data_IF_684177321495
#
_entry.id   IF_684177321495
#
_cell.length_a   1.000
_cell.length_b   1.000
_cell.length_c   1.000
_cell.angle_alpha   90.00
_cell.angle_beta   90.00
_cell.angle_gamma   90.00
#
_symmetry.space_group_name_H-M   'P 1'
#
loop_
_entity.id
_entity.type
_entity.pdbx_description
1 polymer ?
#
# COMPACT_ATOMS: atom_id res chain seq x y z
N UNK A 1 -48.30 -10.38 -2.02
CA UNK A 1 -46.73 -9.95 -1.51
C UNK A 1 -45.70 -9.49 -2.31
N UNK A 2 -45.54 -7.83 -2.09
CA UNK A 2 -44.89 -6.94 -2.11
C UNK A 2 -43.35 -7.58 -1.97
N UNK A 3 -42.52 -7.24 -2.75
CA UNK A 3 -40.99 -7.31 -2.27
C UNK A 3 -40.67 -6.29 -2.74
N UNK A 4 -40.06 -5.83 -1.09
CA UNK A 4 -39.35 -4.61 -1.46
C UNK A 4 -37.66 -4.96 -1.74
N UNK A 5 -37.34 -3.52 -2.74
CA UNK A 5 -36.39 -3.31 -3.61
C UNK A 5 -35.32 -3.56 -2.87
N UNK A 6 -34.18 -4.33 -3.40
CA UNK A 6 -32.37 -4.32 -2.81
C UNK A 6 -32.18 -2.80 -2.91
N UNK A 7 -32.44 -2.10 -3.63
CA UNK A 7 -32.36 -1.16 -4.77
C UNK A 7 -31.97 0.29 -3.46
N UNK A 8 -33.21 0.24 -2.65
CA UNK A 8 -33.10 1.38 -1.49
C UNK A 8 -31.57 0.97 -0.68
N UNK A 9 -31.18 0.06 -0.23
CA UNK A 9 -29.96 -0.10 1.29
C UNK A 9 -29.32 0.23 0.44
N UNK A 10 -28.82 0.46 -0.67
CA UNK A 10 -27.53 0.73 -0.93
C UNK A 10 -27.10 2.40 -1.15
N UNK A 11 -28.07 3.16 -1.88
CA UNK A 11 -28.53 4.31 -1.56
C UNK A 11 -27.90 4.89 0.19
N UNK A 12 -28.84 4.12 0.71
CA UNK A 12 -28.85 4.64 2.37
C UNK A 12 -27.65 4.47 3.07
N UNK A 13 -26.67 3.58 2.56
CA UNK A 13 -25.32 2.92 3.49
C UNK A 13 -24.40 3.98 2.44
N UNK A 14 -24.14 4.45 1.61
CA UNK A 14 -23.69 5.55 0.68
C UNK A 14 -23.77 6.98 1.25
N UNK A 15 -24.75 7.59 1.60
CA UNK A 15 -25.64 8.48 2.06
C UNK A 15 -24.87 8.82 3.48
N UNK A 16 -25.24 7.51 4.34
CA UNK A 16 -24.41 7.56 5.54
C UNK A 16 -22.80 7.42 5.87
N UNK A 17 -22.45 7.23 4.74
CA UNK A 17 -21.14 7.02 4.81
C UNK A 17 -19.92 8.44 4.48
N UNK A 18 -20.80 9.12 3.18
CA UNK A 18 -20.78 10.03 2.92
C UNK A 18 -20.69 11.39 4.39
N UNK A 19 -21.89 11.10 5.01
CA UNK A 19 -21.94 12.22 6.15
C UNK A 19 -21.24 11.78 7.27
N UNK A 20 -20.64 10.79 7.33
CA UNK A 20 -19.43 10.58 8.11
C UNK A 20 -18.16 11.40 8.19
N UNK A 21 -17.64 10.80 6.92
CA UNK A 21 -16.74 11.38 6.31
C UNK A 21 -16.29 13.36 6.17
N UNK A 22 -17.23 13.76 5.69
CA UNK A 22 -17.74 14.95 5.48
C UNK A 22 -17.64 15.65 7.36
N UNK A 23 -18.79 15.09 8.47
CA UNK A 23 -18.29 15.54 10.24
C UNK A 23 -16.61 15.27 10.32
N UNK A 24 -15.74 13.75 9.69
CA UNK A 24 -14.57 13.96 10.00
C UNK A 24 -13.82 15.36 9.75
N UNK A 25 -13.89 15.34 8.57
CA UNK A 25 -13.10 16.55 7.71
C UNK A 25 -13.61 17.60 8.04
N UNK A 26 -14.82 18.18 8.73
CA UNK A 26 -14.92 19.04 8.58
C UNK A 26 -14.49 19.48 10.76
N UNK A 27 -14.78 18.76 11.35
CA UNK A 27 -14.48 18.50 12.71
C UNK A 27 -13.32 18.53 12.67
N UNK A 28 -11.87 18.02 11.31
CA UNK A 28 -10.74 18.29 12.02
C UNK A 28 -10.33 19.26 11.53
N UNK A 29 -10.70 20.60 10.28
CA UNK A 29 -10.21 21.55 10.08
C UNK A 29 -10.88 22.29 11.23
N UNK A 30 -12.22 22.44 11.96
CA UNK A 30 -12.25 23.24 13.14
C UNK A 30 -11.49 23.35 14.25
N UNK A 31 -11.34 22.04 14.75
CA UNK A 31 -10.30 21.89 16.00
C UNK A 31 -9.05 22.41 15.42
N UNK A 32 -8.46 22.43 13.96
CA UNK A 32 -6.92 22.97 13.93
C UNK A 32 -7.19 24.83 13.76
N UNK A 33 -8.07 24.89 13.67
CA UNK A 33 -8.70 26.44 13.35
C UNK A 33 -8.24 27.08 14.96
N UNK A 34 -9.09 25.94 15.60
CA UNK A 34 -8.82 26.25 16.93
C UNK A 34 -7.89 26.76 17.63
N UNK A 35 -6.89 25.92 17.46
CA UNK A 35 -5.70 25.31 18.03
C UNK A 35 -4.89 26.26 17.63
N UNK A 36 -4.55 27.37 15.99
CA UNK A 36 -4.05 28.49 15.48
C UNK A 36 -3.47 29.73 16.83
N UNK A 37 -4.54 29.58 17.43
CA UNK A 37 -4.69 30.89 18.02
C UNK A 37 -4.70 31.13 19.77
N UNK A 38 -4.43 30.01 20.35
CA UNK A 38 -3.69 29.26 21.85
C UNK A 38 -2.14 29.00 21.81
N UNK A 39 -1.78 30.22 22.81
CA UNK A 39 0.10 29.21 23.14
C UNK A 39 -0.50 28.85 24.48
N UNK A 40 0.22 27.33 25.02
CA UNK A 40 0.17 27.12 26.20
C UNK A 40 0.88 28.13 26.91
N UNK A 41 0.24 27.91 28.53
CA UNK A 41 0.70 29.34 29.73
C UNK A 41 2.06 28.80 29.82
N UNK A 42 2.52 27.42 29.96
CA UNK A 42 4.28 27.04 30.07
C UNK A 42 5.08 27.59 28.54
N UNK A 43 4.45 27.43 27.62
CA UNK A 43 5.17 28.03 26.06
C UNK A 43 5.07 29.72 26.41
N UNK A 44 4.17 30.33 27.07
CA UNK A 44 4.18 31.91 27.66
C UNK A 44 4.98 32.19 28.53
N UNK A 45 5.39 31.58 28.73
CA UNK A 45 6.17 31.78 30.15
C UNK A 45 7.45 31.95 29.57
N UNK A 46 8.01 30.87 29.25
CA UNK A 46 9.15 30.18 28.52
C UNK A 46 9.57 31.31 27.02
N UNK A 47 8.48 31.95 26.44
CA UNK A 47 8.91 32.89 25.65
C UNK A 47 9.51 34.45 25.95
N UNK A 48 8.67 34.82 27.28
CA UNK A 48 8.88 35.78 27.85
C UNK A 48 10.30 35.99 28.90
N UNK A 49 10.67 34.53 28.94
CA UNK A 49 11.79 34.95 30.22
C UNK A 49 13.27 35.58 29.32
N UNK A 50 13.91 36.06 30.64
CA UNK A 50 14.47 37.20 29.92
C UNK A 50 16.02 36.93 28.92
N UNK A 51 16.51 35.73 29.53
CA UNK A 51 17.40 35.04 28.48
C UNK A 51 16.95 34.87 27.37
N UNK A 52 15.53 34.49 26.56
CA UNK A 52 14.50 34.03 25.45
C UNK A 52 14.21 35.71 24.71
N UNK A 53 13.82 36.55 25.59
CA UNK A 53 13.62 37.94 24.49
C UNK A 53 14.58 38.44 23.29
N UNK A 54 15.65 38.33 23.36
CA UNK A 54 16.57 38.16 21.67
C UNK A 54 16.12 37.71 21.02
N UNK A 55 15.74 36.20 21.14
CA UNK A 55 15.26 35.46 19.73
C UNK A 55 14.01 35.54 19.61
N UNK A 56 13.27 35.75 20.60
CA UNK A 56 11.87 35.96 20.22
C UNK A 56 11.32 37.51 19.67
N UNK A 57 12.49 38.24 19.35
CA UNK A 57 12.48 39.58 18.74
C UNK A 57 13.29 39.58 17.30
N UNK A 58 13.95 38.38 17.36
CA UNK A 58 14.61 38.03 15.86
C UNK A 58 13.23 36.89 15.20
N UNK A 59 12.73 36.43 15.69
CA UNK A 59 11.73 35.36 15.11
C UNK A 59 10.72 36.81 14.63
N UNK A 60 10.20 37.57 15.77
CA UNK A 60 9.04 38.69 15.60
C UNK A 60 9.34 39.28 14.06
N UNK A 61 10.90 39.82 14.20
CA UNK A 61 11.41 40.53 12.92
C UNK A 61 10.91 39.73 11.74
N UNK A 62 11.94 38.42 11.84
CA UNK A 62 12.05 37.44 10.42
C UNK A 62 10.26 37.07 10.31
N UNK A 63 9.07 36.72 10.87
CA UNK A 63 7.56 37.06 10.74
C UNK A 63 6.96 37.93 9.80
N UNK A 64 7.70 39.71 10.45
CA UNK A 64 7.50 40.42 9.84
C UNK A 64 6.42 41.00 10.68
N UNK A 65 5.75 40.86 11.78
CA UNK A 65 5.13 40.92 13.07
C UNK A 65 5.46 42.24 13.95
N UNK A 66 6.59 42.96 14.01
CA UNK A 66 7.76 44.02 14.44
C UNK A 66 8.35 44.97 13.62
N UNK A 67 8.75 45.97 13.69
CA UNK A 67 9.48 46.98 12.88
C UNK A 67 10.72 46.77 13.02
N UNK A 68 11.56 46.88 12.07
CA UNK A 68 13.30 46.79 12.30
C UNK A 68 13.83 47.51 13.20
N UNK A 69 13.25 48.61 13.76
CA UNK A 69 13.43 49.21 14.76
C UNK A 69 13.72 48.74 16.48
N UNK A 70 12.96 47.77 16.63
CA UNK A 70 12.44 47.01 17.40
C UNK A 70 13.76 46.28 17.61
N UNK A 71 13.96 46.33 19.34
CA UNK A 71 15.24 45.86 20.11
C UNK A 71 14.23 44.66 21.32
N UNK A 72 15.29 44.21 22.06
CA UNK A 72 14.61 43.07 23.14
C UNK A 72 13.96 43.78 24.44
N UNK A 73 14.11 45.24 24.67
CA UNK A 73 13.40 45.89 25.42
C UNK A 73 12.41 46.44 24.85
N UNK A 74 12.43 47.12 23.71
CA UNK A 74 11.04 47.39 23.26
C UNK A 74 10.83 47.21 21.80
N UNK A 75 9.88 46.18 21.68
CA UNK A 75 9.08 45.88 20.78
C UNK A 75 8.43 47.48 19.98
N UNK A 76 8.09 47.26 18.40
CA UNK A 76 7.51 48.32 17.83
C UNK A 76 6.43 47.58 16.73
N UNK A 77 5.26 47.60 17.03
CA UNK A 77 4.52 46.80 16.19
C UNK A 77 3.12 47.71 15.08
N UNK A 78 2.51 47.61 14.69
CA UNK A 78 1.43 48.37 13.99
C UNK A 78 0.26 48.85 14.85
N UNK A 79 0.34 50.05 15.02
CA UNK A 79 -0.66 50.55 16.35
C UNK A 79 -0.36 50.84 17.63
N UNK A 80 0.99 50.21 17.32
CA UNK A 80 1.60 50.18 19.13
C UNK A 80 2.85 50.16 19.50
N UNK A 81 3.38 50.79 20.56
CA UNK A 81 4.99 50.23 20.91
C UNK A 81 5.10 49.62 22.71
N UNK A 82 5.94 48.90 22.86
CA UNK A 82 6.27 48.61 24.01
C UNK A 82 7.22 46.96 24.31
N UNK A 83 6.61 46.64 25.84
CA UNK A 83 7.65 45.22 26.08
C UNK A 83 6.80 44.12 25.38
N UNK A 84 7.62 42.90 25.48
CA UNK A 84 6.86 41.95 25.08
C UNK A 84 5.85 41.28 25.46
N UNK A 85 5.29 41.61 27.12
CA UNK A 85 4.41 41.72 27.74
C UNK A 85 2.81 42.31 27.53
N UNK A 86 3.26 43.69 27.05
CA UNK A 86 2.17 44.37 26.38
C UNK A 86 1.99 44.17 24.99
N UNK A 87 2.49 43.44 24.46
CA UNK A 87 2.48 43.07 23.15
C UNK A 87 1.71 41.50 23.04
N UNK A 88 1.71 40.58 24.21
CA UNK A 88 1.32 39.82 24.20
C UNK A 88 -0.25 40.20 24.68
N UNK A 89 -0.08 40.88 25.63
CA UNK A 89 -1.34 41.48 26.00
C UNK A 89 -2.46 42.27 24.69
N UNK A 90 -2.14 42.96 23.77
CA UNK A 90 -2.28 43.82 22.80
C UNK A 90 -2.90 43.06 21.41
N UNK A 91 -1.85 41.94 21.36
CA UNK A 91 -1.37 41.29 20.23
C UNK A 91 -1.40 39.97 20.52
N UNK A 92 -2.04 39.00 21.26
CA UNK A 92 -1.86 37.58 21.28
C UNK A 92 -2.03 37.00 20.25
N UNK A 93 -2.23 37.01 19.07
CA UNK A 93 -2.28 36.25 17.74
C UNK A 93 -1.04 35.94 17.38
N UNK A 94 -0.38 37.29 17.26
CA UNK A 94 1.27 37.32 16.78
C UNK A 94 1.92 36.84 17.60
N UNK A 95 1.87 37.23 19.12
CA UNK A 95 2.72 36.45 20.24
C UNK A 95 3.11 35.36 20.24
N UNK A 96 1.34 34.92 19.60
CA UNK A 96 1.23 33.25 19.75
C UNK A 96 2.14 32.33 18.55
N UNK A 97 2.13 33.15 17.75
CA UNK A 97 2.48 32.74 15.92
C UNK A 97 4.24 32.94 16.25
N UNK A 98 4.77 33.95 16.84
CA UNK A 98 5.47 33.94 16.89
C UNK A 98 6.69 33.44 18.23
N UNK A 99 5.69 33.08 19.41
CA UNK A 99 6.83 31.95 20.05
C UNK A 99 6.68 30.42 19.58
N UNK A 100 5.56 30.51 19.15
CA UNK A 100 5.39 29.07 18.26
C UNK A 100 6.80 28.46 17.21
N UNK A 101 6.96 30.12 16.33
CA UNK A 101 8.21 29.87 15.53
C UNK A 101 9.61 29.49 16.46
N UNK A 102 9.56 30.19 17.34
CA UNK A 102 10.81 30.31 18.48
C UNK A 102 10.81 28.79 18.88
N UNK A 103 10.22 28.26 19.47
CA UNK A 103 9.98 26.85 20.23
C UNK A 103 10.06 25.93 18.60
N UNK A 104 9.68 26.35 17.71
CA UNK A 104 9.97 25.23 16.45
C UNK A 104 11.38 25.34 16.18
N UNK A 105 12.22 26.32 16.27
CA UNK A 105 13.39 26.62 15.68
C UNK A 105 14.39 25.66 16.80
N UNK A 106 14.16 26.20 17.80
CA UNK A 106 15.01 25.17 18.95
C UNK A 106 14.82 23.78 19.16
N UNK A 107 13.31 23.23 18.38
CA UNK A 107 13.18 21.62 18.36
C UNK A 107 14.27 21.14 17.05
N UNK A 108 14.93 21.74 16.46
CA UNK A 108 15.88 21.32 15.55
C UNK A 108 17.18 20.67 16.48
N UNK A 109 17.37 19.48 15.77
CA UNK A 109 18.23 18.54 16.71
C UNK A 109 19.59 19.02 16.36
N UNK A 110 19.70 19.97 17.00
CA UNK A 110 21.35 20.10 17.53
C UNK A 110 21.89 18.90 18.01
N UNK A 111 22.92 18.16 17.88
CA UNK A 111 23.69 17.26 18.31
C UNK A 111 24.59 17.64 19.54
N UNK A 112 24.18 17.49 21.22
CA UNK A 112 24.73 17.12 21.53
C UNK A 112 24.17 17.34 22.92
N UNK A 113 24.84 16.49 24.21
CA UNK A 113 24.03 15.52 24.74
C UNK A 113 24.53 16.04 25.97
N UNK A 114 23.07 15.60 26.93
CA UNK A 114 23.36 15.01 28.34
C UNK A 114 21.89 14.74 28.91
N UNK A 115 22.19 13.62 29.60
CA UNK A 115 20.79 12.97 30.47
C UNK A 115 19.17 13.54 30.38
N UNK A 116 18.32 12.32 29.78
CA UNK A 116 17.41 12.78 29.15
C UNK A 116 16.19 12.11 30.70
N UNK A 117 16.23 12.49 31.90
CA UNK A 117 15.21 11.08 32.76
C UNK A 117 14.76 12.35 33.81
N UNK A 118 13.61 12.77 33.88
CA UNK A 118 12.14 13.24 34.58
C UNK A 118 11.44 14.13 34.18
N UNK A 119 11.22 13.95 32.65
CA UNK A 119 9.63 14.38 32.34
C UNK A 119 8.89 14.12 30.62
N UNK A 120 9.38 13.04 29.67
CA UNK A 120 8.91 12.68 29.16
C UNK A 120 9.05 10.89 28.87
N UNK A 121 7.19 10.95 29.68
CA UNK A 121 7.33 9.36 29.54
C UNK A 121 6.12 8.82 28.18
N UNK A 122 4.43 9.70 28.50
CA UNK A 122 3.40 9.55 27.19
C UNK A 122 3.69 9.84 26.20
N UNK A 123 3.79 10.90 25.75
CA UNK A 123 3.88 11.62 24.53
C UNK A 123 5.18 10.93 23.33
N UNK A 124 6.09 10.68 23.87
CA UNK A 124 7.44 9.99 22.98
C UNK A 124 7.02 8.69 22.65
N UNK A 125 6.32 8.43 23.98
CA UNK A 125 6.01 6.59 23.40
C UNK A 125 4.65 6.37 23.13
N UNK A 126 3.79 7.12 22.66
CA UNK A 126 2.56 7.46 21.54
C UNK A 126 3.32 7.84 20.04
N UNK A 127 4.57 8.64 20.21
CA UNK A 127 4.96 9.21 18.69
C UNK A 127 5.75 8.03 18.42
N UNK A 128 6.97 7.34 19.17
CA UNK A 128 7.27 6.13 18.49
C UNK A 128 6.14 5.29 18.47
N UNK A 129 5.61 4.79 19.23
CA UNK A 129 4.38 3.47 18.92
C UNK A 129 3.41 3.94 17.71
N UNK A 130 2.88 5.10 17.32
CA UNK A 130 2.25 5.78 16.17
C UNK A 130 3.81 5.19 14.68
N UNK A 131 4.33 5.93 14.72
CA UNK A 131 5.09 5.62 13.94
C UNK A 131 6.09 4.44 13.75
N UNK A 132 6.22 3.42 14.61
CA UNK A 132 6.52 1.79 14.68
C UNK A 132 5.12 1.73 13.72
N UNK A 133 3.72 1.23 14.58
CA UNK A 133 2.80 0.95 13.95
C UNK A 133 2.25 1.57 12.22
N UNK A 134 2.79 3.25 11.64
CA UNK A 134 2.78 3.45 10.21
C UNK A 134 3.84 2.80 9.98
N UNK A 135 4.95 2.45 10.34
CA UNK A 135 5.78 1.77 9.74
C UNK A 135 5.49 -0.01 9.38
N UNK A 136 5.19 -0.14 10.06
CA UNK A 136 4.58 -1.22 10.57
C UNK A 136 3.37 -1.91 9.45
N UNK A 137 2.11 -1.04 9.46
CA UNK A 137 1.00 -0.74 7.89
C UNK A 137 1.82 -0.44 6.84
N UNK A 138 2.48 0.27 6.72
CA UNK A 138 3.45 0.71 5.48
C UNK A 138 4.52 -0.78 5.37
N UNK A 139 4.58 -1.12 5.52
CA UNK A 139 5.20 -2.45 5.23
C UNK A 139 3.99 -3.34 5.10
N UNK A 140 3.36 -4.00 5.90
CA UNK A 140 2.45 -4.91 5.36
C UNK A 140 1.51 -4.46 4.46
N UNK A 141 1.12 -2.96 3.91
CA UNK A 141 0.84 -2.78 2.13
C UNK A 141 1.27 -3.07 1.83
N UNK A 142 2.75 -2.80 1.68
CA UNK A 142 3.47 -2.79 0.68
C UNK A 142 3.61 -4.01 0.01
N UNK A 143 4.02 -5.42 1.38
CA UNK A 143 3.65 -6.43 1.13
C UNK A 143 2.53 -7.24 0.63
N UNK A 144 1.75 -6.82 0.97
CA UNK A 144 0.18 -6.87 0.46
C UNK A 144 -0.12 -6.62 -1.14
N UNK A 145 0.79 -5.72 -1.59
CA UNK A 145 0.46 -5.12 -2.75
C UNK A 145 1.42 -6.17 -4.08
N UNK A 146 2.91 -6.10 -3.30
CA UNK A 146 3.71 -6.68 -3.94
C UNK A 146 3.02 -8.21 -4.40
N UNK A 147 2.43 -9.00 -2.72
CA UNK A 147 1.70 -10.07 -3.32
C UNK A 147 0.21 -10.27 -4.29
N UNK A 148 -0.36 -9.22 -4.47
CA UNK A 148 -1.42 -8.99 -5.54
C UNK A 148 -0.23 -9.31 -7.08
N UNK A 149 0.37 -8.45 -7.22
CA UNK A 149 1.29 -7.91 -8.15
C UNK A 149 1.80 -9.61 -8.75
N UNK A 150 2.34 -10.49 -7.86
CA UNK A 150 2.53 -11.66 -8.11
C UNK A 150 1.55 -12.46 -8.51
N UNK A 151 0.47 -12.52 -7.37
CA UNK A 151 -0.63 -13.40 -8.03
C UNK A 151 -1.28 -13.24 -9.13
N UNK A 152 -1.32 -11.46 -9.56
CA UNK A 152 -1.86 -11.16 -11.16
C UNK A 152 -1.61 -11.49 -11.97
N UNK A 153 0.36 -11.71 -12.34
CA UNK A 153 1.23 -11.96 -13.18
C UNK A 153 1.22 -13.52 -12.89
N UNK A 154 1.13 -14.17 -12.45
CA UNK A 154 0.77 -15.75 -12.21
C UNK A 154 -0.30 -15.98 -12.96
N UNK A 155 -1.88 -15.09 -12.69
CA UNK A 155 -2.92 -15.53 -13.31
C UNK A 155 -2.39 -14.75 -14.89
N UNK A 156 -2.00 -14.89 -15.18
CA UNK A 156 -1.01 -13.54 -16.49
C UNK A 156 -0.53 -14.69 -17.41
N UNK A 157 0.53 -15.19 -16.84
CA UNK A 157 1.46 -16.31 -17.26
C UNK A 157 0.64 -18.00 -17.66
N UNK A 158 -0.56 -18.10 -16.73
CA UNK A 158 -1.50 -19.25 -16.77
C UNK A 158 -1.74 -18.58 -18.05
N UNK A 159 -2.57 -17.72 -18.35
CA UNK A 159 -4.04 -17.37 -19.66
C UNK A 159 -2.79 -17.49 -20.64
N UNK A 160 -1.89 -16.79 -20.58
CA UNK A 160 -0.41 -16.91 -21.50
C UNK A 160 -0.40 -18.02 -22.52
N UNK A 161 -0.09 -19.17 -21.32
CA UNK A 161 -0.02 -20.11 -22.08
C UNK A 161 -0.37 -20.38 -22.28
N UNK A 162 -1.67 -21.23 -21.67
CA UNK A 162 -3.08 -21.19 -22.36
C UNK A 162 -3.57 -20.94 -24.03
N UNK A 163 -3.17 -19.74 -24.35
CA UNK A 163 -3.55 -19.18 -25.19
C UNK A 163 -2.99 -19.08 -26.60
N UNK A 164 -1.31 -19.58 -25.97
CA UNK A 164 -0.34 -20.16 -27.13
C UNK A 164 -0.76 -21.34 -27.53
N UNK A 165 -0.95 -22.34 -26.54
CA UNK A 165 -1.36 -23.83 -26.87
C UNK A 165 -2.36 -23.40 -27.57
N UNK A 166 -3.84 -22.75 -27.38
CA UNK A 166 -4.77 -23.24 -28.17
C UNK A 166 -4.18 -22.47 -29.22
N UNK A 167 -3.73 -21.94 -29.70
CA UNK A 167 -3.34 -21.18 -31.06
C UNK A 167 -2.49 -22.09 -31.74
N UNK A 168 -1.60 -22.87 -31.38
CA UNK A 168 -0.87 -23.68 -31.58
C UNK A 168 -1.78 -25.18 -31.94
N UNK A 169 -2.77 -25.78 -30.97
CA UNK A 169 -3.81 -27.02 -31.64
C UNK A 169 -4.56 -26.04 -32.84
N UNK A 170 -5.40 -24.91 -33.05
CA UNK A 170 -5.93 -24.85 -33.88
C UNK A 170 -5.10 -24.90 -35.30
N UNK A 171 -3.95 -24.09 -35.35
CA UNK A 171 -2.65 -24.57 -36.65
C UNK A 171 -3.00 -25.77 -36.94
N UNK A 172 -2.39 -27.03 -35.87
CA UNK A 172 -2.66 -28.29 -35.95
C UNK A 172 -3.58 -28.68 -36.65
N UNK A 173 -4.83 -28.45 -36.46
CA UNK A 173 -5.83 -28.62 -36.77
C UNK A 173 -6.65 -28.34 -38.13
N UNK A 174 -5.74 -26.99 -38.58
CA UNK A 174 -6.29 -26.76 -40.16
C UNK A 174 -5.24 -27.04 -41.27
N UNK A 175 -3.54 -27.31 -40.67
CA UNK A 175 -2.56 -27.47 -41.66
C UNK A 175 -2.79 -28.72 -42.52
N UNK A 176 -2.70 -28.83 -43.78
CA UNK A 176 -2.41 -30.19 -44.34
C UNK A 176 -1.09 -30.52 -44.21
N UNK A 177 -0.72 -31.94 -44.20
CA UNK A 177 0.45 -32.56 -44.05
C UNK A 177 1.92 -31.87 -44.82
N UNK A 178 3.02 -31.49 -43.77
CA UNK A 178 4.14 -31.24 -44.72
C UNK A 178 4.93 -29.92 -43.82
N UNK A 179 4.00 -29.02 -43.19
CA UNK A 179 5.10 -28.10 -42.28
C UNK A 179 4.72 -28.24 -41.21
N UNK A 180 5.26 -28.45 -40.16
CA UNK A 180 4.77 -28.75 -38.84
C UNK A 180 5.05 -27.11 -38.18
N UNK A 181 3.90 -27.07 -37.28
CA UNK A 181 3.63 -25.39 -36.43
C UNK A 181 5.24 -25.56 -36.09
N UNK A 182 5.75 -23.79 -35.08
CA UNK A 182 7.02 -24.10 -34.48
C UNK A 182 5.66 -23.73 -33.40
N UNK A 183 6.42 -24.70 -31.80
CA UNK A 183 6.13 -24.74 -31.02
C UNK A 183 6.75 -23.83 -29.53
N UNK A 184 7.76 -22.99 -30.30
CA UNK A 184 8.74 -22.04 -29.23
C UNK A 184 8.24 -21.11 -28.76
N UNK A 185 6.89 -20.03 -29.12
CA UNK A 185 6.22 -19.69 -28.57
C UNK A 185 5.25 -20.15 -27.08
N UNK A 186 4.92 -21.58 -27.23
CA UNK A 186 4.57 -22.57 -26.58
C UNK A 186 5.70 -22.76 -25.56
N UNK A 187 6.59 -23.23 -25.82
CA UNK A 187 7.94 -23.55 -24.69
C UNK A 187 8.19 -22.33 -23.90
N UNK A 188 8.33 -21.34 -24.52
CA UNK A 188 8.36 -19.93 -24.01
C UNK A 188 7.64 -19.69 -23.21
N UNK A 189 5.83 -19.56 -23.15
CA UNK A 189 5.21 -19.47 -22.28
C UNK A 189 4.96 -20.51 -20.67
N UNK A 190 5.30 -21.85 -21.06
CA UNK A 190 5.73 -22.87 -20.29
C UNK A 190 6.72 -22.56 -19.49
N UNK A 191 8.13 -22.40 -20.06
CA UNK A 191 9.14 -22.00 -18.91
C UNK A 191 8.65 -20.17 -18.18
N UNK A 192 8.26 -19.48 -18.58
CA UNK A 192 7.81 -18.34 -17.99
C UNK A 192 6.82 -18.53 -16.88
N UNK A 193 5.79 -19.54 -16.92
CA UNK A 193 4.65 -20.05 -15.99
C UNK A 193 5.53 -21.05 -15.07
N UNK A 194 6.35 -21.67 -15.51
CA UNK A 194 7.25 -23.01 -14.65
C UNK A 194 8.04 -21.84 -13.77
N UNK A 195 8.78 -21.11 -14.12
CA UNK A 195 9.45 -20.51 -13.25
C UNK A 195 8.76 -19.68 -12.08
N UNK A 196 7.66 -18.99 -12.81
CA UNK A 196 6.74 -18.27 -11.74
C UNK A 196 6.40 -19.42 -10.36
N UNK A 197 5.88 -20.49 -11.18
CA UNK A 197 5.63 -21.67 -9.71
C UNK A 197 6.50 -21.69 -8.94
N UNK A 198 8.13 -22.16 -9.33
CA UNK A 198 9.13 -21.82 -8.87
C UNK A 198 9.29 -21.39 -7.79
N UNK A 199 9.29 -20.11 -8.34
CA UNK A 199 8.97 -18.81 -7.20
C UNK A 199 8.06 -18.90 -6.13
N UNK A 200 6.98 -19.33 -6.71
CA UNK A 200 6.12 -19.59 -5.65
C UNK A 200 6.16 -20.68 -4.62
N UNK A 201 6.22 -21.63 -4.79
CA UNK A 201 7.17 -22.69 -4.29
C UNK A 201 8.25 -22.43 -3.12
N UNK A 202 9.34 -21.84 -3.43
CA UNK A 202 10.16 -21.10 -2.64
C UNK A 202 9.72 -19.97 -1.85
N UNK A 203 9.19 -19.17 -2.42
CA UNK A 203 8.02 -18.51 -1.29
C UNK A 203 7.25 -18.74 0.25
N UNK A 204 6.65 -20.06 -1.07
CA UNK A 204 5.17 -20.85 0.13
C UNK A 204 5.94 -22.09 0.47
N UNK A 205 6.98 -22.85 0.91
CA UNK A 205 7.31 -23.66 0.86
C UNK A 205 6.71 -24.96 1.69
N UNK A 206 5.70 -24.77 2.41
CA UNK A 206 4.70 -25.29 2.83
C UNK A 206 3.16 -26.06 2.17
N UNK A 207 3.32 -25.10 1.17
CA UNK A 207 2.59 -25.20 -0.51
C UNK A 207 3.21 -26.68 -1.36
N UNK A 208 2.38 -27.72 -1.37
CA UNK A 208 3.16 -28.49 -2.26
C UNK A 208 2.40 -28.13 -3.85
N UNK A 209 1.13 -27.67 -3.73
CA UNK A 209 0.66 -27.57 -4.78
C UNK A 209 1.24 -26.59 -6.33
N UNK A 210 2.13 -25.90 -6.00
CA UNK A 210 2.79 -24.58 -7.01
C UNK A 210 4.10 -25.87 -7.85
N UNK A 211 4.54 -26.48 -7.02
CA UNK A 211 5.76 -27.64 -7.33
C UNK A 211 5.03 -28.99 -7.91
N UNK A 212 3.50 -29.16 -7.99
CA UNK A 212 3.43 -30.54 -8.20
C UNK A 212 3.07 -29.70 -10.12
N UNK A 213 1.81 -28.46 -9.77
CA UNK A 213 1.94 -27.82 -10.80
C UNK A 213 2.70 -27.80 -11.79
N UNK A 214 4.41 -27.38 -10.99
CA UNK A 214 5.55 -27.02 -11.95
C UNK A 214 5.89 -28.74 -12.97
N UNK A 215 5.60 -29.73 -11.96
CA UNK A 215 5.61 -31.00 -12.63
C UNK A 215 5.20 -31.75 -13.56
N UNK A 216 3.71 -31.29 -13.25
CA UNK A 216 2.56 -31.11 -14.19
C UNK A 216 2.87 -30.45 -15.86
N UNK A 217 3.34 -29.61 -15.75
CA UNK A 217 4.08 -28.60 -17.04
C UNK A 217 5.57 -29.30 -17.77
N UNK A 218 5.56 -30.59 -16.98
CA UNK A 218 6.70 -30.75 -17.53
C UNK A 218 6.11 -32.56 -18.12
N UNK A 219 5.41 -32.91 -17.75
CA UNK A 219 4.65 -34.34 -18.30
C UNK A 219 3.70 -33.71 -19.41
N UNK A 220 3.36 -34.97 -20.13
CA UNK A 220 1.88 -35.26 -20.89
C UNK A 220 0.90 -34.84 -20.32
N UNK A 221 -0.08 -34.01 -21.26
CA UNK A 221 -0.16 -33.72 -22.48
C UNK A 221 0.53 -31.78 -23.23
N UNK A 222 1.02 -31.26 -21.55
CA UNK A 222 1.47 -30.16 -21.62
C UNK A 222 2.61 -29.96 -21.73
N UNK A 223 3.62 -30.77 -21.88
CA UNK A 223 4.75 -30.94 -21.69
C UNK A 223 5.84 -30.10 -22.86
N UNK A 224 6.86 -29.82 -22.91
CA UNK A 224 7.55 -29.66 -24.56
C UNK A 224 7.23 -30.64 -25.66
N UNK A 225 7.76 -30.33 -26.64
CA UNK A 225 7.60 -31.29 -27.60
C UNK A 225 5.97 -31.34 -28.35
N UNK A 226 4.90 -30.56 -28.22
CA UNK A 226 3.52 -30.72 -28.89
C UNK A 226 3.46 -31.18 -29.74
N UNK A 227 4.14 -30.53 -31.02
CA UNK A 227 4.46 -30.48 -32.46
C UNK A 227 5.03 -31.71 -32.42
N UNK A 228 6.48 -32.09 -32.12
CA UNK A 228 6.17 -33.50 -32.31
C UNK A 228 5.55 -34.94 -32.01
N UNK A 229 5.07 -34.50 -30.98
CA UNK A 229 3.70 -35.40 -30.21
C UNK A 229 2.24 -35.74 -30.99
N UNK A 230 1.82 -34.81 -31.83
CA UNK A 230 1.26 -34.71 -33.17
C UNK A 230 1.79 -35.13 -34.30
N UNK A 231 2.81 -34.95 -34.54
CA UNK A 231 3.25 -35.73 -35.64
C UNK A 231 2.95 -36.86 -35.45
N UNK A 232 3.41 -37.69 -34.23
CA UNK A 232 3.81 -39.16 -33.46
C UNK A 232 2.48 -39.42 -34.19
N UNK A 233 1.13 -39.27 -33.56
CA UNK A 233 0.48 -39.50 -33.55
C UNK A 233 -0.63 -39.42 -34.91
N UNK A 234 -1.67 -40.68 -34.58
CA UNK A 234 -1.99 -40.98 -35.80
C UNK A 234 -3.01 -40.02 -36.37
N UNK A 235 -3.76 -40.51 -37.44
CA UNK A 235 -5.04 -39.04 -38.00
C UNK A 235 -6.25 -39.38 -36.85
N UNK A 236 -6.54 -40.92 -36.64
CA UNK A 236 -7.29 -41.27 -35.37
C UNK A 236 -7.26 -41.13 -33.69
N UNK A 237 -6.07 -40.52 -33.46
CA UNK A 237 -5.71 -40.30 -32.03
C UNK A 237 -5.63 -38.54 -31.94
N UNK A 238 -5.27 -37.50 -33.03
CA UNK A 238 -5.64 -36.88 -32.73
C UNK A 238 -7.43 -35.83 -31.62
N UNK A 239 -8.06 -36.13 -32.30
CA UNK A 239 -9.17 -35.36 -31.88
C UNK A 239 -9.22 -35.92 -30.52
N UNK A 240 -8.82 -37.27 -30.04
CA UNK A 240 -8.99 -37.57 -28.38
C UNK A 240 -7.73 -36.70 -27.63
N UNK A 241 -6.35 -36.43 -28.43
CA UNK A 241 -5.61 -35.80 -27.92
C UNK A 241 -5.78 -34.14 -27.53
N UNK A 242 -6.16 -33.78 -28.24
CA UNK A 242 -6.59 -32.15 -28.61
C UNK A 242 -7.99 -32.28 -27.34
N UNK A 243 -8.56 -32.89 -27.18
CA UNK A 243 -9.91 -33.00 -26.23
C UNK A 243 -9.06 -32.99 -24.92
N UNK A 244 -8.17 -33.62 -24.46
CA UNK A 244 -7.37 -34.44 -22.79
C UNK A 244 -6.47 -32.96 -22.78
N UNK A 245 -5.93 -32.15 -23.80
CA UNK A 245 -4.81 -31.42 -23.63
C UNK A 245 -5.49 -30.33 -23.26
N UNK A 246 -6.61 -29.83 -23.67
CA UNK A 246 -7.85 -28.79 -23.28
C UNK A 246 -8.14 -28.85 -22.53
N UNK A 247 -8.59 -30.40 -22.02
CA UNK A 247 -9.15 -30.48 -20.46
C UNK A 247 -8.21 -29.94 -19.92
N UNK A 248 -6.76 -30.64 -19.65
CA UNK A 248 -5.67 -30.39 -18.93
C UNK A 248 -5.56 -28.67 -18.71
N UNK A 249 -5.64 -27.80 -19.98
CA UNK A 249 -5.06 -26.52 -19.51
C UNK A 249 -6.32 -26.09 -18.76
N UNK A 250 -7.78 -26.57 -18.89
CA UNK A 250 -8.42 -25.91 -17.99
C UNK A 250 -8.14 -25.92 -16.72
N UNK A 251 -7.75 -27.21 -16.34
CA UNK A 251 -7.63 -27.68 -14.96
C UNK A 251 -6.17 -26.97 -13.99
N UNK A 252 -5.02 -26.83 -15.05
CA UNK A 252 -4.18 -26.32 -14.59
C UNK A 252 -4.23 -24.22 -14.52
N UNK A 253 -4.88 -23.96 -15.34
CA UNK A 253 -5.68 -22.40 -15.07
C UNK A 253 -6.01 -22.42 -13.74
N UNK A 254 -7.22 -23.47 -13.53
CA UNK A 254 -7.74 -23.16 -12.22
C UNK A 254 -7.36 -23.36 -11.10
N UNK A 255 -6.26 -24.26 -10.93
CA UNK A 255 -5.22 -24.86 -9.78
C UNK A 255 -4.17 -23.87 -9.55
N UNK A 256 -3.72 -23.10 -10.94
CA UNK A 256 -2.70 -21.93 -10.47
C UNK A 256 -3.49 -20.44 -10.26
N UNK A 257 -5.11 -20.30 -10.71
CA UNK A 257 -5.67 -19.24 -9.98
C UNK A 257 -6.12 -19.58 -8.60
N UNK A 258 -5.91 -20.79 -8.12
CA UNK A 258 -6.05 -21.12 -6.54
C UNK A 258 -4.98 -20.51 -5.96
N UNK A 259 -3.79 -20.77 -6.57
CA UNK A 259 -2.89 -20.36 -5.60
C UNK A 259 -2.52 -19.11 -6.14
N UNK A 260 -2.78 -18.26 -7.14
CA UNK A 260 -2.88 -16.68 -7.11
C UNK A 260 -3.66 -16.29 -5.65
N UNK A 261 -4.89 -16.99 -5.55
CA UNK A 261 -5.60 -16.43 -4.81
C UNK A 261 -5.35 -16.78 -2.94
N UNK A 262 -4.62 -18.19 -2.58
CA UNK A 262 -3.71 -18.25 -1.79
C UNK A 262 -2.98 -17.46 -1.21
N UNK A 263 -1.67 -16.69 -2.63
CA UNK A 263 -0.70 -15.60 -2.45
C UNK A 263 -1.65 -14.35 -1.53
N UNK A 264 -2.60 -13.91 -1.82
CA UNK A 264 -3.32 -12.53 -1.83
C UNK A 264 -3.74 -12.93 -0.09
N UNK A 265 -4.13 -14.19 0.48
CA UNK A 265 -4.78 -14.31 1.23
C UNK A 265 -3.94 -15.52 2.17
N UNK A 266 -2.85 -15.52 2.46
CA UNK A 266 -1.93 -16.65 3.33
C UNK A 266 -2.39 -17.19 4.55
N UNK A 267 -3.24 -16.65 5.44
CA UNK A 267 -3.75 -16.57 6.46
C UNK A 267 -5.14 -17.09 6.78
N UNK A 268 -5.88 -17.32 6.07
CA UNK A 268 -7.29 -17.36 6.06
C UNK A 268 -7.14 -19.21 5.44
N UNK A 269 -6.74 -19.74 5.03
CA UNK A 269 -6.93 -20.88 4.64
C UNK A 269 -6.84 -22.61 5.05
N UNK A 270 -5.59 -22.22 6.61
CA UNK A 270 -5.48 -22.98 7.31
C UNK A 270 -6.88 -24.01 7.70
N UNK A 271 -8.02 -23.67 7.51
CA UNK A 271 -9.25 -24.44 7.49
C UNK A 271 -9.23 -25.48 6.22
N UNK A 272 -8.75 -26.41 6.43
CA UNK A 272 -8.88 -27.65 5.58
C UNK A 272 -10.17 -27.72 5.88
N UNK A 273 -10.96 -28.10 4.51
CA UNK A 273 -12.40 -28.43 4.51
C UNK A 273 -12.21 -29.85 4.69
N UNK A 274 -12.97 -30.40 6.02
CA UNK A 274 -13.21 -31.93 6.59
C UNK A 274 -13.45 -32.35 5.08
N UNK A 275 -12.99 -33.98 5.33
CA UNK A 275 -13.14 -34.61 4.28
C UNK A 275 -14.27 -35.02 3.39
N UNK A 276 -15.35 -35.01 2.44
CA UNK A 276 -16.32 -36.07 2.20
C UNK A 276 -15.74 -37.18 1.98
N UNK A 277 -15.95 -38.89 2.71
CA UNK A 277 -16.09 -39.93 2.43
C UNK A 277 -17.17 -39.49 1.26
#
# INVERSE_FOLDING_TARGET
>A
MRVPSVIGRRAVAAAVAFALVAVAVTGVWAYRRHRAGTVDDAAAVWCLAADRRPALVQAAHALGVVRPESTAERLDWPGGSGGAERWRGERPADFARTCRALLGAEQRPSGGGSSPWSGFTPALLLAVVSAALAAWFSRRSAAADARRVEAEALRAAARAYRAAVERLLRELEQRRPGMAPDDGEVQDRRLELATRLRAAATAYRHWSLPRTLGETLDREPLGAGMTARWTARSPQERPGWVAETRVALGRLEAEVAQVAEAMQEPRFRTRTPAGRR
#
